data_IF_275329799162
#
_entry.id   IF_275329799162
#
_cell.length_a   1.000
_cell.length_b   1.000
_cell.length_c   1.000
_cell.angle_alpha   90.00
_cell.angle_beta   90.00
_cell.angle_gamma   90.00
#
_symmetry.space_group_name_H-M   'P 1'
#
loop_
_entity.id
_entity.type
_entity.pdbx_description
1 polymer ?
#
# COMPACT_ATOMS: atom_id res chain seq x y z
N UNK A 1 -38.41 -35.03 -40.03
CA UNK A 1 -38.00 -34.79 -38.82
C UNK A 1 -36.83 -34.31 -38.82
N UNK A 2 -36.49 -33.15 -38.23
CA UNK A 2 -35.44 -32.38 -38.63
C UNK A 2 -35.07 -32.00 -37.11
N UNK A 3 -33.92 -32.46 -36.71
CA UNK A 3 -33.27 -32.41 -35.26
C UNK A 3 -32.49 -31.50 -35.17
N UNK A 4 -32.46 -29.90 -34.77
CA UNK A 4 -31.90 -28.91 -34.74
C UNK A 4 -31.14 -28.92 -33.50
N UNK A 5 -29.89 -29.56 -33.48
CA UNK A 5 -29.17 -29.40 -31.82
C UNK A 5 -28.77 -27.86 -32.05
N UNK A 6 -28.85 -27.56 -30.78
CA UNK A 6 -28.65 -26.16 -30.40
C UNK A 6 -27.24 -26.05 -29.40
N UNK A 7 -26.50 -25.62 -29.98
CA UNK A 7 -25.36 -26.02 -29.21
C UNK A 7 -24.89 -24.81 -28.39
N UNK A 8 -25.40 -24.54 -27.64
CA UNK A 8 -25.15 -23.04 -27.06
C UNK A 8 -23.50 -23.04 -26.15
N UNK A 9 -23.18 -22.53 -26.84
CA UNK A 9 -21.55 -22.15 -26.32
C UNK A 9 -21.67 -21.26 -25.20
N UNK A 10 -21.75 -21.66 -23.81
CA UNK A 10 -21.27 -20.81 -22.40
C UNK A 10 -19.83 -19.70 -22.68
N UNK A 11 -20.33 -19.11 -23.17
CA UNK A 11 -18.87 -17.92 -22.89
C UNK A 11 -19.02 -17.18 -21.69
N UNK A 12 -18.45 -17.69 -20.58
CA UNK A 12 -17.92 -17.25 -19.43
C UNK A 12 -17.38 -15.74 -19.82
N UNK A 13 -18.18 -14.77 -19.22
CA UNK A 13 -17.60 -13.49 -19.20
C UNK A 13 -17.08 -13.43 -18.09
N UNK A 14 -15.39 -13.37 -18.08
CA UNK A 14 -14.48 -13.46 -16.82
C UNK A 14 -15.11 -11.98 -16.71
N UNK A 15 -15.45 -11.15 -16.04
CA UNK A 15 -15.86 -10.18 -15.10
C UNK A 15 -14.09 -9.31 -15.05
N UNK A 16 -13.41 -8.17 -15.86
CA UNK A 16 -12.40 -8.23 -15.77
C UNK A 16 -12.07 -7.91 -14.82
N UNK A 17 -11.64 -8.20 -13.79
CA UNK A 17 -10.40 -8.28 -12.15
C UNK A 17 -9.44 -8.35 -12.81
N UNK A 18 -8.73 -7.17 -12.44
CA UNK A 18 -6.83 -7.12 -12.72
C UNK A 18 -6.41 -7.97 -11.91
N UNK A 19 -5.36 -8.87 -12.63
CA UNK A 19 -4.92 -10.09 -11.33
C UNK A 19 -4.02 -9.21 -10.95
N UNK A 20 -3.69 -9.42 -9.37
CA UNK A 20 -3.14 -8.64 -8.45
C UNK A 20 -1.25 -8.51 -8.70
N UNK A 21 -0.63 -7.34 -9.29
CA UNK A 21 0.78 -7.46 -9.42
C UNK A 21 1.65 -7.98 -8.69
N UNK A 22 2.37 -9.00 -8.89
CA UNK A 22 3.13 -9.52 -8.36
C UNK A 22 3.23 -10.59 -7.01
N UNK A 23 1.76 -11.35 -7.20
CA UNK A 23 1.25 -12.07 -5.94
C UNK A 23 1.04 -11.07 -4.76
N UNK A 24 0.65 -9.53 -4.72
CA UNK A 24 0.31 -8.51 -3.63
C UNK A 24 -0.59 -9.26 -3.02
N UNK A 25 -1.73 -9.98 -3.60
CA UNK A 25 -2.88 -10.43 -2.78
C UNK A 25 -2.08 -11.41 -1.77
N UNK A 26 -1.05 -11.85 -1.39
CA UNK A 26 -0.45 -13.07 -0.58
C UNK A 26 0.48 -12.35 0.78
N UNK A 27 1.40 -11.20 0.17
CA UNK A 27 2.19 -10.66 1.07
C UNK A 27 2.28 -9.36 0.74
N UNK A 28 3.24 -8.62 1.24
CA UNK A 28 3.47 -7.19 0.97
C UNK A 28 4.70 -7.00 0.01
N UNK A 29 4.93 -6.28 -0.59
CA UNK A 29 6.24 -5.96 -1.25
C UNK A 29 6.78 -4.50 -0.80
N UNK A 30 7.70 -4.31 -0.72
CA UNK A 30 9.28 -3.30 -0.08
C UNK A 30 10.34 -3.45 -0.77
N UNK A 31 10.35 -2.26 -1.93
CA UNK A 31 11.59 -1.84 -2.53
C UNK A 31 11.89 -0.69 -2.18
N UNK A 32 13.36 -0.41 -2.38
CA UNK A 32 13.66 1.03 -2.28
C UNK A 32 14.00 1.76 -3.78
N UNK A 33 13.08 3.07 -3.78
CA UNK A 33 13.47 3.86 -4.60
C UNK A 33 14.81 4.30 -5.07
N UNK A 34 14.68 4.65 -6.37
CA UNK A 34 16.12 5.57 -6.79
C UNK A 34 17.27 4.61 -6.64
N UNK A 35 17.19 3.29 -7.07
CA UNK A 35 18.40 2.22 -7.39
C UNK A 35 19.58 2.87 -7.43
N UNK A 36 20.87 2.54 -6.69
CA UNK A 36 22.13 3.25 -7.71
C UNK A 36 22.54 4.26 -6.42
N UNK A 37 21.18 5.12 -5.86
CA UNK A 37 21.74 6.26 -4.99
C UNK A 37 21.94 6.08 -2.75
N UNK A 38 22.84 6.04 -2.89
CA UNK A 38 23.31 6.11 -1.40
C UNK A 38 22.92 6.85 -0.36
N UNK A 39 21.74 6.45 0.40
CA UNK A 39 20.81 6.93 1.13
C UNK A 39 21.20 6.80 2.63
N UNK A 40 21.35 8.11 3.01
CA UNK A 40 22.05 8.29 4.62
C UNK A 40 21.00 7.19 5.77
N UNK A 41 19.76 6.87 5.58
CA UNK A 41 18.98 5.83 6.18
C UNK A 41 18.42 5.23 5.21
N UNK A 42 18.32 3.37 5.41
CA UNK A 42 18.26 2.35 4.78
C UNK A 42 16.88 1.66 5.27
N UNK A 43 15.89 1.72 4.57
CA UNK A 43 14.70 0.70 5.41
C UNK A 43 15.36 -0.78 5.08
N UNK A 44 15.54 -1.91 5.26
CA UNK A 44 15.89 -3.06 5.77
C UNK A 44 14.77 -4.10 5.67
N UNK A 45 13.57 -3.74 6.30
CA UNK A 45 12.68 -4.91 6.32
C UNK A 45 11.47 -3.80 6.82
N UNK A 46 10.17 -3.71 6.35
CA UNK A 46 8.48 -3.95 6.68
C UNK A 46 8.09 -4.29 6.73
N UNK A 47 6.77 -4.75 8.12
CA UNK A 47 6.44 -5.37 8.63
C UNK A 47 4.95 -4.55 9.12
N UNK A 48 3.82 -4.85 8.37
CA UNK A 48 2.56 -4.45 8.81
C UNK A 48 1.76 -5.05 10.10
N UNK A 49 2.06 -3.67 11.07
CA UNK A 49 0.56 -4.17 12.07
C UNK A 49 -0.64 -3.93 12.76
N UNK A 50 -1.43 -4.56 12.88
CA UNK A 50 -2.51 -3.96 13.51
C UNK A 50 -2.17 -2.93 14.68
N UNK A 51 -3.53 -2.53 15.39
CA UNK A 51 -3.68 -1.74 16.84
C UNK A 51 -3.19 -2.49 17.91
N UNK A 52 -3.46 -3.90 17.85
CA UNK A 52 -2.99 -5.02 18.54
C UNK A 52 -1.72 -5.11 18.46
N UNK A 53 -1.05 -4.88 17.58
CA UNK A 53 0.62 -5.34 17.12
C UNK A 53 0.77 -6.85 16.53
N UNK A 54 -0.20 -7.17 16.27
CA UNK A 54 -0.41 -8.32 15.87
C UNK A 54 0.41 -8.10 13.84
N UNK A 55 0.90 -8.56 13.26
CA UNK A 55 1.51 -8.57 11.87
C UNK A 55 -0.24 -9.06 11.20
N UNK A 56 -0.24 -8.19 10.16
CA UNK A 56 -0.78 -8.20 9.39
C UNK A 56 -1.06 -8.22 8.07
N UNK A 57 -1.67 -9.39 7.04
CA UNK A 57 -1.68 -8.74 5.94
C UNK A 57 -3.10 -10.12 5.37
N UNK A 58 -4.00 -9.32 4.45
CA UNK A 58 -4.09 -7.95 4.22
C UNK A 58 -4.27 -7.19 4.99
N UNK A 59 -4.08 -5.65 4.68
CA UNK A 59 -4.25 -4.82 5.68
C UNK A 59 -5.78 -3.97 5.02
N UNK A 60 -6.51 -3.58 6.26
CA UNK A 60 -7.80 -3.91 6.81
C UNK A 60 -7.43 -1.77 6.93
N UNK A 61 -7.46 -1.15 5.55
CA UNK A 61 -7.58 0.48 5.26
C UNK A 61 -8.84 1.01 6.09
N UNK A 62 -9.52 0.75 6.48
CA UNK A 62 -10.57 1.55 7.50
C UNK A 62 -10.25 1.58 9.21
N UNK A 63 -8.82 0.88 9.38
CA UNK A 63 -8.07 0.68 10.77
C UNK A 63 -6.73 1.28 10.52
N UNK A 64 -6.71 2.19 11.91
CA UNK A 64 -5.34 1.93 11.98
C UNK A 64 -4.09 1.36 11.48
N UNK A 65 -2.99 1.96 10.92
CA UNK A 65 -2.54 0.57 10.46
C UNK A 65 -1.01 0.91 10.70
N UNK A 66 -0.04 0.23 11.49
CA UNK A 66 0.92 0.63 12.22
C UNK A 66 2.65 -0.50 11.55
N UNK A 67 3.41 0.45 10.81
CA UNK A 67 4.55 0.86 9.54
C UNK A 67 5.51 -0.14 10.45
N UNK A 68 5.99 -1.38 10.64
CA UNK A 68 7.50 -1.27 11.54
C UNK A 68 8.31 -1.53 10.34
N UNK A 69 9.71 -0.48 10.72
CA UNK A 69 10.67 -0.60 9.54
C UNK A 69 11.77 -1.05 10.39
N UNK A 70 12.35 -1.84 9.99
CA UNK A 70 13.81 -1.81 10.42
C UNK A 70 14.87 -0.97 9.49
N UNK A 71 15.63 -0.27 10.45
CA UNK A 71 16.48 0.64 9.48
C UNK A 71 17.63 1.01 10.11
N UNK A 72 18.65 1.06 9.16
CA UNK A 72 20.27 1.42 8.93
C UNK A 72 20.46 2.65 9.05
N UNK A 73 21.30 3.56 9.59
CA UNK A 73 21.32 5.07 9.69
C UNK A 73 22.92 4.97 9.88
N UNK A 74 23.47 5.21 8.47
CA UNK A 74 24.98 5.60 8.02
C UNK A 74 25.99 6.42 8.39
N UNK A 75 24.91 7.49 7.92
CA UNK A 75 25.50 9.20 8.40
C UNK A 75 25.51 9.82 10.23
N UNK A 76 25.11 11.25 10.02
CA UNK A 76 25.03 11.83 11.17
C UNK A 76 23.28 11.72 11.93
N UNK A 77 23.46 11.98 12.78
CA UNK A 77 21.87 11.63 14.22
C UNK A 77 20.97 11.98 13.30
N UNK A 78 19.78 11.82 13.09
CA UNK A 78 18.67 12.48 12.34
C UNK A 78 17.40 12.61 13.76
N UNK A 79 17.25 14.18 13.92
CA UNK A 79 16.46 14.62 15.06
C UNK A 79 15.02 14.64 14.57
N UNK A 80 14.68 14.82 13.22
CA UNK A 80 13.26 14.61 12.42
C UNK A 80 13.22 14.13 11.11
N UNK A 81 12.24 13.77 10.92
CA UNK A 81 11.89 12.76 10.02
C UNK A 81 10.30 13.60 9.32
N UNK A 82 10.38 14.34 8.35
CA UNK A 82 9.21 14.44 7.36
C UNK A 82 8.95 13.15 6.41
N UNK A 83 7.80 12.42 6.58
CA UNK A 83 7.39 11.55 5.14
C UNK A 83 6.30 11.74 4.46
N UNK A 84 6.32 11.92 3.27
CA UNK A 84 5.23 11.92 2.45
C UNK A 84 4.57 10.75 2.12
N UNK A 85 3.46 10.20 2.30
CA UNK A 85 2.75 9.24 1.53
C UNK A 85 2.09 9.34 0.77
N UNK A 86 2.44 8.52 -0.54
CA UNK A 86 1.11 8.42 -1.70
C UNK A 86 0.63 6.84 -1.33
N UNK A 87 -0.59 6.95 -1.78
CA UNK A 87 -1.44 5.95 -2.04
C UNK A 87 -2.10 5.56 -3.34
N UNK A 88 -1.84 4.50 -3.66
CA UNK A 88 -1.94 3.96 -5.24
C UNK A 88 -3.51 2.60 -4.62
N UNK A 89 -4.33 2.71 -5.80
CA UNK A 89 -4.84 1.32 -5.94
C UNK A 89 -4.77 0.65 -7.71
N UNK A 90 -4.79 -0.72 -7.43
CA UNK A 90 -4.39 -1.25 -8.21
C UNK A 90 -6.23 -1.94 -9.09
N UNK A 91 -6.09 -1.76 -10.43
CA UNK A 91 -7.51 -1.93 -11.00
C UNK A 91 -7.89 -1.29 -12.07
N UNK A 92 -8.82 -1.66 -12.87
CA UNK A 92 -9.57 -0.73 -13.75
C UNK A 92 -10.53 0.47 -13.84
N UNK A 93 -10.52 1.31 -14.12
CA UNK A 93 -10.87 3.12 -14.34
C UNK A 93 -11.84 2.93 -15.58
N UNK A 94 -12.91 3.44 -15.85
CA UNK A 94 -13.77 3.36 -16.86
C UNK A 94 -12.61 3.87 -18.18
N UNK A 95 -11.89 4.22 -18.62
CA UNK A 95 -11.11 4.75 -19.44
C UNK A 95 -9.90 4.05 -19.55
N UNK A 96 -9.34 3.65 -18.77
CA UNK A 96 -7.87 2.66 -18.98
C UNK A 96 -7.80 1.24 -18.68
N UNK A 97 -7.29 0.66 -19.12
CA UNK A 97 -6.82 -0.58 -18.44
C UNK A 97 -6.70 -1.10 -16.85
N UNK A 98 -6.30 -2.37 -16.59
CA UNK A 98 -5.81 -2.59 -15.73
C UNK A 98 -4.23 -1.74 -15.07
N UNK A 99 -4.09 -0.79 -14.28
CA UNK A 99 -3.39 -0.05 -13.96
C UNK A 99 -3.27 0.63 -12.13
N UNK A 100 -1.88 0.92 -11.82
CA UNK A 100 -2.55 1.81 -10.84
C UNK A 100 -2.56 3.09 -11.01
N UNK A 101 -4.04 3.72 -9.71
CA UNK A 101 -4.21 4.69 -10.06
C UNK A 101 -4.34 5.60 -8.48
N UNK A 102 -3.98 6.68 -8.60
CA UNK A 102 -3.53 7.39 -7.44
C UNK A 102 -5.19 7.63 -6.51
N UNK A 103 -5.16 7.49 -5.70
CA UNK A 103 -6.19 7.86 -4.60
C UNK A 103 -5.86 9.15 -3.78
N UNK A 104 -6.57 10.14 -4.16
CA UNK A 104 -6.55 11.73 -4.00
C UNK A 104 -6.46 11.74 -2.33
N UNK A 105 -4.93 11.93 -2.15
CA UNK A 105 -4.81 12.05 -0.05
C UNK A 105 -5.17 13.22 0.09
N UNK A 106 -5.33 14.35 -1.15
CA UNK A 106 -5.52 15.76 -0.53
C UNK A 106 -4.30 16.63 -0.14
N UNK A 107 -3.00 15.99 -0.42
CA UNK A 107 -1.98 16.37 0.79
C UNK A 107 -1.77 16.34 2.07
N UNK A 108 -2.80 15.27 2.32
CA UNK A 108 -2.86 14.95 3.97
C UNK A 108 -1.90 14.76 4.76
N UNK A 109 -1.44 13.25 3.71
CA UNK A 109 -0.56 12.81 3.58
C UNK A 109 0.81 12.83 3.16
N UNK A 110 0.97 14.15 3.41
CA UNK A 110 2.38 14.89 3.11
C UNK A 110 2.92 15.98 4.64
N UNK A 111 4.29 15.75 4.41
CA UNK A 111 4.91 16.12 5.51
C UNK A 111 4.50 15.87 6.93
N UNK A 112 4.11 14.25 7.23
CA UNK A 112 3.93 13.80 8.37
C UNK A 112 5.37 14.07 8.85
N UNK A 113 5.16 14.67 10.35
CA UNK A 113 5.96 14.72 11.11
C UNK A 113 6.11 13.73 12.69
N UNK A 114 5.71 12.23 12.20
CA UNK A 114 5.74 11.26 12.85
C UNK A 114 7.29 10.77 12.97
N UNK A 115 8.02 11.51 13.53
CA UNK A 115 9.50 10.94 14.09
C UNK A 115 9.08 10.26 15.22
N UNK A 116 8.23 9.65 16.23
CA UNK A 116 8.42 9.13 17.12
C UNK A 116 9.72 8.27 17.64
N UNK A 117 10.63 7.85 17.03
CA UNK A 117 11.66 7.26 16.87
C UNK A 117 13.07 8.26 17.08
N UNK A 118 13.12 9.49 17.00
CA UNK A 118 13.81 9.94 16.60
C UNK A 118 14.50 10.89 18.19
N UNK A 119 15.61 10.87 18.38
CA UNK A 119 16.44 10.50 17.55
C UNK A 119 17.44 9.70 16.84
N UNK A 120 17.08 9.39 15.16
CA UNK A 120 17.66 8.12 14.80
C UNK A 120 18.89 8.40 15.20
N UNK A 121 19.49 7.89 16.00
CA UNK A 121 21.41 7.23 16.04
C UNK A 121 21.53 6.81 15.03
N UNK A 122 23.12 6.58 14.48
CA UNK A 122 24.11 5.87 13.93
C UNK A 122 24.04 4.33 14.16
N UNK A 123 23.57 3.30 13.09
CA UNK A 123 23.57 1.76 13.84
C UNK A 123 22.31 1.72 13.20
N UNK A 124 21.84 0.44 13.51
CA UNK A 124 20.55 -0.59 13.20
C UNK A 124 19.23 -0.04 14.30
N UNK A 125 18.31 0.50 13.96
CA UNK A 125 17.08 0.83 14.55
C UNK A 125 15.70 0.45 13.80
N UNK A 126 14.77 0.14 15.01
CA UNK A 126 13.24 0.20 14.62
C UNK A 126 12.85 1.33 14.87
N UNK A 127 11.86 1.53 13.48
CA UNK A 127 10.82 2.69 13.44
C UNK A 127 9.66 2.02 13.17
N UNK A 128 8.65 3.09 13.76
CA UNK A 128 7.12 2.84 13.71
C UNK A 128 6.72 3.75 13.21
N UNK A 129 6.08 4.09 11.82
CA UNK A 129 5.04 4.48 11.09
C UNK A 129 3.88 4.58 11.71
N UNK A 130 2.63 5.28 12.25
CA UNK A 130 1.41 4.93 12.51
C UNK A 130 0.69 5.27 11.27
N UNK A 131 -0.05 4.81 10.40
CA UNK A 131 -1.14 5.46 9.09
C UNK A 131 -2.25 5.35 10.09
N UNK A 132 -3.45 6.22 10.61
CA UNK A 132 -4.35 5.99 10.86
C UNK A 132 -5.32 6.65 9.45
N UNK A 133 -5.90 5.43 8.75
CA UNK A 133 -6.89 5.77 7.63
C UNK A 133 -8.29 6.06 7.80
N UNK A 134 -8.23 5.91 9.03
CA UNK A 134 -10.04 5.79 9.16
C UNK A 134 -10.44 7.66 8.97
N UNK A 135 -9.76 8.67 9.06
CA UNK A 135 -10.29 10.06 8.11
C UNK A 135 -10.21 9.63 7.23
N UNK A 136 -9.98 8.80 6.43
CA UNK A 136 -10.00 8.96 4.81
C UNK A 136 -11.21 7.48 4.06
N UNK A 137 -12.10 6.84 5.31
CA UNK A 137 -12.92 5.90 5.16
C UNK A 137 -14.21 6.43 4.22
N UNK A 138 -14.03 7.51 4.06
CA UNK A 138 -14.97 8.06 3.08
C UNK A 138 -14.76 8.42 1.51
N UNK A 139 -13.12 8.51 1.71
CA UNK A 139 -12.54 8.47 0.10
C UNK A 139 -12.64 6.97 -0.13
N UNK A 140 -12.01 6.27 0.65
CA UNK A 140 -11.66 4.99 0.56
C UNK A 140 -13.56 4.34 -0.04
N UNK A 141 -14.60 4.84 0.86
CA UNK A 141 -16.02 4.38 0.40
C UNK A 141 -16.29 4.51 -1.13
N UNK A 142 -15.69 5.88 -1.43
CA UNK A 142 -16.01 5.54 -2.96
C UNK A 142 -15.33 4.70 -3.84
N UNK A 143 -14.04 4.29 -3.48
CA UNK A 143 -13.27 3.89 -4.46
C UNK A 143 -13.31 2.47 -4.27
N UNK A 144 -13.94 1.78 -3.05
CA UNK A 144 -14.26 0.73 -2.71
C UNK A 144 -16.02 0.03 -2.44
N UNK A 145 -16.29 0.95 -3.17
CA UNK A 145 -17.80 1.02 -3.42
C UNK A 145 -17.93 0.92 -4.72
N UNK A 146 -16.83 1.26 -5.95
CA UNK A 146 -16.76 1.30 -7.44
C UNK A 146 -16.64 0.09 -8.15
N UNK A 147 -17.15 -1.05 -7.56
CA UNK A 147 -17.16 -2.25 -8.35
C UNK A 147 -18.23 -3.05 -7.71
N UNK A 148 -19.61 -2.58 -8.59
CA UNK A 148 -20.85 -2.93 -8.46
C UNK A 148 -20.93 -4.73 -8.68
#
# INVERSE_FOLDING_TARGET
>A
MFRFLAFTALVSFVLGQCPAPDETEKKIFFEKCHKGVKHTLEVKKVVLKNSEGQEVYPIDVKNALNIEMQTVNSGSIINTIRADVDIQWWGKNWFSGCGWHDLPTFGLLHNLDECYSCPIKKGTSNMNIKVDMSKYSQILGAIAGGVS
#
